data_IF_346910666102
#
_entry.id   IF_346910666102
#
_cell.length_a   1.000
_cell.length_b   1.000
_cell.length_c   1.000
_cell.angle_alpha   90.00
_cell.angle_beta   90.00
_cell.angle_gamma   90.00
#
_symmetry.space_group_name_H-M   'P 1'
#
loop_
_entity.id
_entity.type
_entity.pdbx_description
1 polymer ?
#
# COMPACT_ATOMS: atom_id res chain seq x y z
N UNK A 1 14.81 -17.98 49.79
CA UNK A 1 14.63 -16.54 50.15
C UNK A 1 14.04 -16.65 48.48
N UNK A 2 12.65 -16.73 48.37
CA UNK A 2 11.90 -16.30 47.16
C UNK A 2 11.35 -15.04 47.07
N UNK A 3 11.85 -14.62 45.72
CA UNK A 3 11.58 -13.23 45.53
C UNK A 3 10.54 -13.13 44.45
N UNK A 4 9.50 -12.67 45.01
CA UNK A 4 8.01 -13.15 44.52
C UNK A 4 7.79 -11.35 43.90
N UNK A 5 8.55 -11.76 41.99
CA UNK A 5 8.01 -10.54 41.21
C UNK A 5 6.56 -10.08 41.26
N UNK A 6 6.19 -9.40 41.85
CA UNK A 6 4.83 -8.74 41.96
C UNK A 6 4.95 -7.88 40.62
N UNK A 7 4.41 -8.36 39.46
CA UNK A 7 4.01 -7.31 38.11
C UNK A 7 2.81 -6.49 38.49
N UNK A 8 3.30 -5.04 38.91
CA UNK A 8 2.41 -4.09 38.90
C UNK A 8 1.41 -4.03 37.58
N UNK A 9 0.80 -4.67 37.93
CA UNK A 9 -0.41 -5.00 36.87
C UNK A 9 -1.05 -3.46 37.15
N UNK A 10 -0.81 -2.33 36.49
CA UNK A 10 -1.66 -0.65 36.81
C UNK A 10 -3.12 -1.53 36.22
N UNK A 11 -4.12 -1.39 36.93
CA UNK A 11 -5.62 -1.32 36.87
C UNK A 11 -5.87 -0.55 35.24
N UNK A 12 -5.43 -0.61 34.13
CA UNK A 12 -6.02 -0.20 33.07
C UNK A 12 -7.65 -0.34 32.92
N UNK A 13 -8.26 0.86 32.81
CA UNK A 13 -9.73 0.85 33.34
C UNK A 13 -9.94 0.58 31.50
N UNK A 14 -11.11 -0.34 31.84
CA UNK A 14 -11.27 -1.01 30.28
C UNK A 14 -11.96 -0.20 30.00
N UNK A 15 -11.72 0.27 28.21
CA UNK A 15 -12.68 1.24 27.89
C UNK A 15 -13.51 0.65 26.84
N UNK A 16 -14.76 1.03 26.03
CA UNK A 16 -15.50 1.24 24.71
C UNK A 16 -14.85 1.40 23.96
N UNK A 17 -14.03 1.03 22.89
CA UNK A 17 -13.78 1.68 21.70
C UNK A 17 -14.16 1.27 20.57
N UNK A 18 -14.68 2.00 19.61
CA UNK A 18 -15.51 1.51 18.32
C UNK A 18 -13.66 1.86 16.87
N UNK A 19 -13.88 0.89 16.22
CA UNK A 19 -12.79 0.93 15.25
C UNK A 19 -13.48 1.05 13.88
N UNK A 20 -13.50 2.18 13.19
CA UNK A 20 -14.04 2.25 12.18
C UNK A 20 -13.08 2.09 10.57
N UNK A 21 -13.37 0.86 9.99
CA UNK A 21 -12.78 0.29 9.06
C UNK A 21 -12.04 -0.67 9.05
N UNK A 22 -12.12 -1.85 8.66
CA UNK A 22 -11.06 -3.22 8.77
C UNK A 22 -9.84 -3.59 7.67
N UNK A 23 -9.31 -2.81 7.07
CA UNK A 23 -7.90 -2.64 6.65
C UNK A 23 -6.90 -2.97 7.73
N UNK A 24 -5.54 -2.92 7.87
CA UNK A 24 -4.36 -3.11 8.23
C UNK A 24 -4.54 -2.33 9.77
N UNK A 25 -4.58 -1.33 9.27
CA UNK A 25 -4.61 -0.38 10.62
C UNK A 25 -5.70 -0.14 11.63
N UNK A 26 -6.84 -0.34 11.20
CA UNK A 26 -7.95 -0.57 11.90
C UNK A 26 -7.92 -2.23 12.50
N UNK A 27 -7.43 -3.11 11.58
CA UNK A 27 -7.40 -4.41 12.79
C UNK A 27 -6.10 -4.81 13.59
N UNK A 28 -4.79 -3.82 12.94
CA UNK A 28 -3.87 -3.51 13.81
C UNK A 28 -3.84 -2.80 15.45
N UNK A 29 -4.72 -1.74 15.25
CA UNK A 29 -5.47 -1.12 16.27
C UNK A 29 -6.17 -1.83 16.72
N UNK A 30 -6.95 -2.34 16.51
CA UNK A 30 -8.59 -3.49 16.93
C UNK A 30 -7.94 -4.46 17.61
N UNK A 31 -7.05 -5.16 17.41
CA UNK A 31 -6.15 -6.38 18.04
C UNK A 31 -5.08 -6.16 18.99
N UNK A 32 -4.43 -5.06 19.09
CA UNK A 32 -3.91 -4.66 20.02
C UNK A 32 -4.44 -4.32 21.47
N UNK A 33 -5.41 -3.20 21.05
CA UNK A 33 -6.70 -2.81 22.31
C UNK A 33 -7.37 -3.80 23.02
N UNK A 34 -7.86 -4.65 22.15
CA UNK A 34 -8.33 -5.75 22.54
C UNK A 34 -7.74 -7.18 23.44
N UNK A 35 -6.40 -7.30 23.02
CA UNK A 35 -5.43 -7.80 23.84
C UNK A 35 -4.86 -7.45 25.01
N UNK A 36 -5.25 -6.16 25.13
CA UNK A 36 -5.04 -5.03 26.04
C UNK A 36 -6.33 -5.18 27.32
N UNK A 37 -7.35 -5.83 26.98
CA UNK A 37 -8.52 -5.68 27.48
C UNK A 37 -9.31 -4.57 27.42
N UNK A 38 -9.52 -3.71 26.72
CA UNK A 38 -10.53 -3.38 25.97
C UNK A 38 -11.50 -3.92 25.39
N UNK A 39 -13.19 -3.03 25.51
CA UNK A 39 -13.94 -3.80 24.14
C UNK A 39 -14.18 -3.03 23.35
N UNK A 40 -13.96 -4.02 22.16
CA UNK A 40 -13.51 -3.09 21.04
C UNK A 40 -14.87 -3.66 20.07
N UNK A 41 -14.88 -2.42 19.67
CA UNK A 41 -15.95 -2.61 18.06
C UNK A 41 -15.73 -2.48 16.99
N UNK A 42 -15.32 -3.37 16.22
CA UNK A 42 -15.01 -2.94 14.58
C UNK A 42 -15.94 -3.12 13.46
N UNK A 43 -16.10 -1.98 12.99
CA UNK A 43 -17.27 -1.62 12.05
C UNK A 43 -16.26 -1.74 10.77
N UNK A 44 -17.22 -2.81 9.44
CA UNK A 44 -16.67 -2.68 8.00
C UNK A 44 -17.91 -2.68 7.41
N UNK A 45 -17.87 -1.61 6.00
CA UNK A 45 -19.05 -1.18 5.51
C UNK A 45 -18.94 -2.23 4.84
N UNK A 46 -17.91 -3.00 3.76
CA UNK A 46 -17.30 -4.30 2.98
C UNK A 46 -18.26 -5.25 3.13
N UNK A 47 -18.42 -6.36 2.27
CA UNK A 47 -18.77 -7.57 2.61
C UNK A 47 -17.94 -8.60 2.92
N UNK A 48 -16.45 -8.09 3.41
CA UNK A 48 -15.40 -9.17 3.82
C UNK A 48 -14.38 -7.95 4.67
N UNK A 49 -13.50 -8.48 5.71
CA UNK A 49 -12.86 -7.85 6.46
C UNK A 49 -11.37 -7.76 6.15
N UNK A 50 -10.34 -7.03 5.60
CA UNK A 50 -9.16 -6.61 5.54
C UNK A 50 -8.70 -5.42 4.36
N UNK A 51 -9.85 -4.59 4.28
CA UNK A 51 -9.38 -3.67 3.50
C UNK A 51 -9.06 -3.98 1.64
N UNK A 52 -7.67 -3.67 1.55
CA UNK A 52 -6.66 -4.23 0.87
C UNK A 52 -6.13 -5.45 0.69
N UNK A 53 -6.42 -5.95 1.94
CA UNK A 53 -6.33 -7.65 2.13
C UNK A 53 -7.27 -8.14 1.76
N UNK A 54 -7.76 -8.49 0.23
CA UNK A 54 -9.25 -8.72 -0.46
C UNK A 54 -8.12 -10.20 -1.41
N UNK A 55 -8.57 -11.45 -0.48
CA UNK A 55 -7.65 -13.00 -1.06
C UNK A 55 -9.58 -13.49 -1.97
N UNK A 56 -9.40 -13.79 -2.92
CA UNK A 56 -11.01 -14.09 -3.82
C UNK A 56 -10.52 -15.96 -4.10
N UNK A 57 -11.17 -16.64 -3.36
CA UNK A 57 -11.41 -18.18 -3.84
C UNK A 57 -11.89 -18.44 -6.00
N UNK A 58 -10.64 -18.96 -6.01
CA UNK A 58 -10.79 -18.94 -7.85
C UNK A 58 -10.91 -20.64 -8.29
N UNK A 59 -11.32 -21.07 -9.27
CA UNK A 59 -10.98 -22.53 -9.76
C UNK A 59 -10.36 -22.30 -10.95
N UNK A 60 -9.14 -22.79 -11.32
CA UNK A 60 -8.47 -23.08 -12.42
C UNK A 60 -7.51 -23.89 -12.65
N UNK A 61 -7.26 -24.92 -13.85
CA UNK A 61 -7.12 -26.04 -14.11
C UNK A 61 -7.81 -26.77 -13.47
N UNK A 62 -8.64 -27.15 -13.11
CA UNK A 62 -9.50 -27.86 -11.95
C UNK A 62 -9.46 -27.69 -10.52
N UNK A 63 -8.66 -26.98 -9.80
CA UNK A 63 -8.39 -26.98 -8.83
C UNK A 63 -8.91 -25.41 -8.06
N UNK A 64 -9.43 -25.45 -6.77
CA UNK A 64 -9.29 -23.75 -6.06
C UNK A 64 -8.69 -23.61 -4.75
N UNK A 65 -8.33 -22.30 -5.45
CA UNK A 65 -7.48 -21.93 -4.59
C UNK A 65 -7.60 -20.41 -4.47
N UNK A 66 -6.99 -19.54 -3.36
CA UNK A 66 -7.17 -18.23 -3.16
C UNK A 66 -5.78 -17.59 -3.48
N UNK A 67 -5.94 -16.30 -4.15
CA UNK A 67 -5.34 -15.01 -4.81
C UNK A 67 -5.60 -13.64 -4.24
N UNK A 68 -4.89 -13.10 -4.28
CA UNK A 68 -4.67 -11.79 -3.69
C UNK A 68 -4.85 -10.83 -4.76
N UNK A 69 -6.19 -9.60 -4.63
CA UNK A 69 -6.43 -8.65 -5.51
C UNK A 69 -5.87 -7.35 -5.12
N UNK A 70 -5.09 -7.36 -3.83
CA UNK A 70 -4.77 -5.74 -3.34
C UNK A 70 -3.33 -5.75 -2.95
N UNK A 71 -3.56 -6.52 -1.66
CA UNK A 71 -2.14 -6.58 -1.27
C UNK A 71 -1.25 -8.27 -1.29
N UNK A 72 -0.35 -7.79 -1.84
CA UNK A 72 0.49 -8.70 -2.96
C UNK A 72 1.65 -9.01 -2.04
N UNK A 73 2.33 -8.60 -1.73
CA UNK A 73 3.90 -8.39 -1.24
C UNK A 73 4.22 -7.72 -0.31
N UNK A 74 5.39 -8.25 -0.03
CA UNK A 74 6.15 -7.31 1.38
C UNK A 74 7.79 -8.30 1.55
N UNK A 75 8.39 -7.12 2.37
CA UNK A 75 10.18 -7.92 2.34
C UNK A 75 10.41 -7.51 3.67
N UNK A 76 11.24 -8.42 4.33
CA UNK A 76 11.75 -7.97 5.71
C UNK A 76 12.68 -6.52 6.05
N UNK A 77 13.18 -5.77 4.84
CA UNK A 77 13.59 -4.65 5.27
C UNK A 77 12.67 -3.71 5.16
N UNK A 78 11.82 -3.21 4.52
CA UNK A 78 10.89 -2.28 4.81
C UNK A 78 9.63 -2.78 5.19
N UNK A 79 9.38 -3.53 5.93
CA UNK A 79 7.79 -4.13 6.82
C UNK A 79 8.37 -5.07 7.53
N UNK A 80 9.25 -4.01 8.58
CA UNK A 80 10.05 -4.78 9.87
C UNK A 80 8.68 -4.90 11.03
N UNK A 81 7.83 -4.06 11.03
CA UNK A 81 6.69 -4.97 11.77
C UNK A 81 5.31 -5.56 11.26
N UNK A 82 5.41 -5.72 9.98
CA UNK A 82 4.64 -6.70 9.44
C UNK A 82 4.96 -8.03 9.49
N UNK A 83 6.32 -7.88 9.28
CA UNK A 83 7.39 -9.34 9.64
C UNK A 83 6.91 -10.01 10.85
N UNK A 84 7.06 -9.40 11.99
CA UNK A 84 7.25 -9.03 13.64
C UNK A 84 5.33 -10.03 13.72
N UNK A 85 4.63 -8.80 13.31
CA UNK A 85 3.40 -9.77 13.29
C UNK A 85 3.24 -10.61 12.92
N UNK A 86 3.72 -10.81 12.17
CA UNK A 86 3.54 -12.57 11.13
C UNK A 86 3.89 -13.49 11.84
N UNK A 87 4.92 -12.94 12.95
CA UNK A 87 5.81 -14.05 13.56
C UNK A 87 4.93 -14.18 14.86
N UNK A 88 4.42 -13.47 15.18
CA UNK A 88 3.43 -13.73 16.60
C UNK A 88 2.49 -13.89 16.21
N UNK A 89 1.67 -13.78 15.05
CA UNK A 89 0.11 -14.51 15.00
C UNK A 89 0.49 -16.04 14.18
N UNK A 90 1.63 -16.23 13.63
CA UNK A 90 2.21 -17.58 13.13
C UNK A 90 1.45 -17.66 11.61
N UNK A 91 1.72 -16.60 10.87
CA UNK A 91 1.21 -16.56 9.26
C UNK A 91 2.45 -17.21 8.64
N UNK A 92 1.66 -18.22 7.66
CA UNK A 92 2.98 -18.85 6.69
C UNK A 92 3.33 -17.97 5.54
N UNK A 93 4.48 -17.62 5.23
CA UNK A 93 4.98 -16.89 4.12
C UNK A 93 5.87 -17.83 3.37
N UNK A 94 5.93 -17.03 1.67
CA UNK A 94 6.34 -18.00 0.68
C UNK A 94 7.06 -17.01 0.35
N UNK A 95 8.48 -17.38 -0.54
CA UNK A 95 9.46 -16.39 -1.59
C UNK A 95 8.80 -15.73 -2.88
N UNK A 96 8.08 -14.54 -2.97
CA UNK A 96 7.90 -14.23 -4.22
C UNK A 96 8.84 -13.56 -5.41
N UNK A 97 8.46 -13.25 -6.49
CA UNK A 97 9.29 -12.46 -7.18
C UNK A 97 8.75 -11.17 -7.51
N UNK A 98 9.75 -10.24 -8.00
CA UNK A 98 9.27 -8.70 -7.83
C UNK A 98 9.86 -8.50 -8.78
N UNK A 99 10.07 -8.89 -9.90
CA UNK A 99 10.50 -8.27 -11.33
C UNK A 99 8.93 -7.53 -11.96
N UNK A 100 9.76 -6.89 -13.25
CA UNK A 100 9.33 -5.49 -13.52
C UNK A 100 9.37 -5.47 -15.03
N UNK A 101 8.42 -5.44 -15.72
CA UNK A 101 8.26 -5.15 -17.04
C UNK A 101 7.55 -4.27 -17.86
N UNK A 102 8.52 -3.59 -19.27
CA UNK A 102 7.31 -2.33 -20.23
C UNK A 102 6.85 -2.74 -21.38
N UNK A 103 6.05 -2.52 -21.41
CA UNK A 103 4.52 -2.65 -22.97
C UNK A 103 4.52 -1.57 -23.51
N UNK A 104 5.36 -0.92 -23.79
CA UNK A 104 4.76 0.47 -24.52
C UNK A 104 5.24 0.69 -26.17
N UNK A 105 4.44 1.95 -26.94
CA UNK A 105 4.45 1.78 -28.23
C UNK A 105 5.42 3.17 -28.58
N UNK A 106 5.92 2.70 -29.61
CA UNK A 106 7.40 3.84 -29.57
C UNK A 106 7.19 4.95 -30.56
N UNK A 107 5.80 5.30 -30.68
CA UNK A 107 5.44 6.70 -31.19
C UNK A 107 3.72 6.16 -31.15
N UNK A 108 3.44 8.04 -30.89
CA UNK A 108 1.57 7.58 -30.59
C UNK A 108 0.38 7.43 -32.29
N UNK A 109 1.58 6.64 -33.25
CA UNK A 109 1.26 6.65 -34.77
C UNK A 109 0.13 5.44 -34.51
N UNK A 110 -1.11 4.88 -35.01
CA UNK A 110 -1.69 3.90 -34.91
C UNK A 110 -0.94 2.41 -35.46
N UNK A 111 -0.98 1.35 -34.75
CA UNK A 111 -0.12 0.90 -35.49
C UNK A 111 1.34 0.88 -35.19
N UNK A 112 2.11 1.52 -34.22
CA UNK A 112 2.93 1.97 -33.76
C UNK A 112 3.74 0.60 -33.02
N UNK A 113 5.03 0.65 -33.55
CA UNK A 113 6.11 -0.70 -32.88
C UNK A 113 5.95 -0.35 -31.22
N UNK A 114 5.35 -2.19 -30.99
CA UNK A 114 6.03 -2.04 -29.13
C UNK A 114 7.08 -2.53 -29.24
N UNK A 115 7.60 -1.81 -27.73
CA UNK A 115 9.00 -1.76 -27.53
C UNK A 115 8.34 -2.68 -25.92
N UNK A 116 8.97 -3.59 -25.92
CA UNK A 116 8.60 -4.54 -25.04
C UNK A 116 9.90 -5.07 -24.04
N UNK A 117 10.53 -5.24 -22.76
CA UNK A 117 11.70 -5.35 -22.19
C UNK A 117 11.39 -5.48 -20.78
N UNK A 118 11.90 -6.66 -19.75
CA UNK A 118 11.67 -6.44 -18.74
C UNK A 118 13.42 -6.45 -17.56
N UNK A 119 13.29 -5.90 -16.55
CA UNK A 119 14.89 -5.69 -15.64
C UNK A 119 15.25 -6.88 -15.18
N UNK A 120 14.72 -8.13 -15.42
CA UNK A 120 15.40 -9.21 -14.64
C UNK A 120 17.00 -9.28 -14.64
N UNK A 121 16.98 -9.70 -15.78
CA UNK A 121 18.61 -9.69 -16.63
C UNK A 121 18.82 -9.40 -17.60
N UNK A 122 20.25 -9.77 -18.44
CA UNK A 122 20.07 -9.14 -19.79
C UNK A 122 19.45 -9.98 -20.89
N UNK A 123 19.07 -10.94 -20.57
CA UNK A 123 18.40 -11.76 -21.36
C UNK A 123 16.97 -11.55 -21.51
N UNK A 124 16.62 -10.51 -20.47
CA UNK A 124 14.99 -10.22 -20.23
C UNK A 124 15.27 -8.60 -20.64
N UNK A 125 16.21 -8.16 -20.51
CA UNK A 125 16.25 -6.46 -20.86
C UNK A 125 16.44 -6.27 -22.50
N UNK A 126 16.92 -7.50 -23.42
CA UNK A 126 16.97 -7.82 -24.42
C UNK A 126 15.94 -8.49 -25.15
N UNK A 127 15.15 -8.57 -24.26
CA UNK A 127 14.19 -9.85 -25.02
C UNK A 127 13.67 -9.19 -26.39
N UNK A 128 13.85 -8.01 -26.90
CA UNK A 128 13.65 -7.47 -28.05
C UNK A 128 15.19 -7.54 -28.57
N UNK A 129 15.84 -8.83 -29.60
CA UNK A 129 17.24 -8.65 -29.52
C UNK A 129 17.35 -7.12 -30.77
N UNK A 130 16.45 -6.85 -31.34
CA UNK A 130 16.82 -5.38 -32.08
C UNK A 130 17.34 -4.36 -31.54
N UNK A 131 17.02 -4.07 -29.89
CA UNK A 131 17.42 -2.96 -28.90
C UNK A 131 19.06 -3.56 -28.53
N UNK A 132 19.65 -4.30 -28.58
CA UNK A 132 20.72 -4.58 -29.01
C UNK A 132 21.81 -2.99 -29.97
N UNK A 133 21.02 -2.99 -30.62
CA UNK A 133 21.06 -1.88 -31.51
C UNK A 133 20.73 -0.76 -31.83
N UNK A 134 20.12 -0.46 -30.88
CA UNK A 134 19.39 0.73 -30.71
C UNK A 134 19.72 1.74 -29.78
N UNK A 135 20.03 2.81 -30.04
CA UNK A 135 21.04 4.09 -29.49
C UNK A 135 20.02 4.71 -28.84
N UNK A 136 18.35 4.73 -28.54
CA UNK A 136 17.64 5.33 -27.80
C UNK A 136 17.87 4.13 -26.64
N UNK A 137 17.59 3.20 -26.96
CA UNK A 137 17.50 1.91 -25.63
C UNK A 137 18.57 1.95 -25.32
N UNK A 138 19.89 2.14 -25.69
CA UNK A 138 21.13 2.22 -25.12
C UNK A 138 21.45 3.52 -23.98
N UNK A 139 20.62 4.53 -24.97
CA UNK A 139 20.98 5.58 -23.89
C UNK A 139 20.01 5.59 -22.41
N UNK A 140 18.73 4.94 -22.79
CA UNK A 140 17.75 4.65 -21.29
C UNK A 140 18.46 3.65 -20.56
N UNK A 141 19.30 2.72 -21.05
CA UNK A 141 19.87 1.91 -19.76
C UNK A 141 21.51 2.42 -19.13
N UNK A 142 22.27 3.31 -20.26
CA UNK A 142 22.91 4.33 -19.47
C UNK A 142 22.12 5.36 -18.47
N UNK A 143 21.47 5.73 -18.42
CA UNK A 143 20.72 7.03 -17.80
C UNK A 143 20.25 6.17 -16.57
N UNK A 144 19.65 4.65 -16.77
CA UNK A 144 19.29 3.96 -15.55
C UNK A 144 20.78 4.13 -14.24
N UNK A 145 21.50 3.37 -15.06
CA UNK A 145 22.79 3.25 -14.33
C UNK A 145 23.31 4.48 -14.17
N UNK A 146 23.21 5.67 -14.20
CA UNK A 146 23.79 7.03 -14.15
C UNK A 146 22.71 7.33 -12.94
N UNK A 147 21.52 6.98 -13.17
CA UNK A 147 20.53 7.66 -11.93
C UNK A 147 20.49 6.53 -10.71
N UNK A 148 20.34 5.44 -10.99
CA UNK A 148 20.92 4.70 -9.18
C UNK A 148 22.38 5.51 -8.70
N UNK A 149 23.10 5.36 -9.52
CA UNK A 149 24.69 6.14 -8.55
C UNK A 149 24.10 7.31 -8.10
N UNK A 150 23.53 8.64 -9.02
CA UNK A 150 23.68 9.89 -8.58
C UNK A 150 22.85 9.88 -7.49
N UNK A 151 21.20 9.12 -7.53
CA UNK A 151 20.39 9.00 -6.29
C UNK A 151 20.66 8.01 -5.17
N UNK A 152 22.01 7.21 -5.31
CA UNK A 152 22.71 6.40 -4.08
C UNK A 152 23.46 7.24 -3.53
N UNK A 153 24.41 8.36 -4.12
CA UNK A 153 25.36 8.97 -3.08
C UNK A 153 24.87 10.35 -2.52
N UNK A 154 23.28 10.99 -3.27
CA UNK A 154 22.55 12.15 -2.80
C UNK A 154 22.11 11.17 -1.32
N UNK A 155 21.53 10.34 -1.31
CA UNK A 155 20.66 9.38 -0.42
C UNK A 155 22.32 9.14 1.02
N UNK A 156 23.36 9.19 0.71
CA UNK A 156 23.90 8.86 1.59
C UNK A 156 25.12 9.74 2.16
N UNK A 157 24.42 10.86 1.19
CA UNK A 157 25.00 12.11 1.71
C UNK A 157 24.79 13.06 2.80
N UNK A 158 25.18 13.94 3.80
CA UNK A 158 24.51 13.98 5.47
C UNK A 158 24.04 15.25 4.47
N UNK A 159 24.03 15.63 3.56
CA UNK A 159 23.41 17.07 3.23
C UNK A 159 22.00 16.73 2.65
N UNK A 160 21.01 17.75 3.50
CA UNK A 160 19.92 17.65 2.74
C UNK A 160 19.50 17.58 1.51
N UNK A 161 18.77 16.77 0.86
CA UNK A 161 18.06 16.23 -0.17
C UNK A 161 17.54 17.78 -0.59
N UNK A 162 17.48 18.69 -1.76
CA UNK A 162 17.01 19.54 -2.13
C UNK A 162 15.37 19.27 -2.45
N UNK A 163 14.06 20.12 -1.93
CA UNK A 163 12.89 19.77 -1.95
C UNK A 163 12.39 20.09 -3.30
N UNK A 164 13.27 19.79 -4.49
CA UNK A 164 12.17 20.26 -5.70
C UNK A 164 11.74 18.98 -6.37
N UNK A 165 10.93 19.20 -7.12
CA UNK A 165 10.11 18.10 -7.89
C UNK A 165 10.89 17.16 -8.48
N UNK A 166 10.48 15.71 -8.99
CA UNK A 166 11.67 15.04 -9.87
C UNK A 166 11.76 15.18 -11.08
N UNK A 167 10.82 16.06 -11.51
CA UNK A 167 10.49 16.19 -13.10
C UNK A 167 11.91 17.23 -13.34
N UNK A 168 12.04 18.27 -12.57
CA UNK A 168 12.85 19.47 -12.51
C UNK A 168 14.70 18.87 -12.26
N UNK A 169 14.54 17.75 -11.23
CA UNK A 169 15.87 17.16 -11.29
C UNK A 169 16.39 16.56 -12.73
N UNK A 170 15.53 15.91 -13.16
CA UNK A 170 15.76 14.95 -14.51
C UNK A 170 15.82 16.26 -15.03
N UNK A 171 15.35 17.68 -15.62
CA UNK A 171 15.21 18.29 -16.60
C UNK A 171 16.91 18.90 -16.29
N UNK A 172 17.23 19.43 -15.02
CA UNK A 172 18.18 19.92 -14.61
C UNK A 172 19.56 19.50 -15.23
N UNK A 173 19.89 17.34 -14.65
CA UNK A 173 20.42 16.64 -14.95
C UNK A 173 20.40 16.43 -16.42
N UNK A 174 19.68 16.70 -17.63
CA UNK A 174 19.78 16.14 -18.47
C UNK A 174 19.06 14.87 -18.79
N UNK A 175 18.73 14.41 -17.81
CA UNK A 175 17.81 13.19 -18.26
C UNK A 175 17.27 13.15 -19.70
N UNK A 176 17.55 11.09 -20.80
CA UNK A 176 16.86 11.35 -21.61
C UNK A 176 15.60 11.15 -21.76
N UNK A 177 14.38 11.46 -22.62
CA UNK A 177 13.02 11.29 -22.54
C UNK A 177 12.58 9.61 -22.49
N UNK A 178 13.82 8.79 -23.53
CA UNK A 178 13.73 7.83 -23.17
C UNK A 178 13.86 6.70 -21.81
N UNK A 179 14.71 7.49 -20.93
CA UNK A 179 15.13 7.03 -19.39
C UNK A 179 13.42 7.34 -18.69
N UNK A 180 13.26 8.62 -18.40
CA UNK A 180 11.61 9.45 -18.27
C UNK A 180 10.60 7.94 -18.36
N UNK A 181 10.65 8.01 -19.78
CA UNK A 181 9.19 7.65 -20.51
C UNK A 181 9.55 6.60 -20.62
N UNK A 182 10.45 5.29 -20.72
CA UNK A 182 10.41 4.01 -20.72
C UNK A 182 10.64 3.04 -19.68
N UNK A 183 11.27 3.46 -18.90
CA UNK A 183 11.72 3.33 -17.25
C UNK A 183 10.89 4.03 -16.01
N UNK A 184 11.33 5.18 -16.43
CA UNK A 184 11.27 5.54 -14.64
C UNK A 184 9.85 6.13 -14.48
N UNK A 185 9.12 6.91 -15.41
CA UNK A 185 8.09 7.04 -14.63
C UNK A 185 6.87 5.53 -15.14
N UNK A 186 7.20 4.88 -16.14
CA UNK A 186 6.43 3.29 -15.69
C UNK A 186 6.63 2.55 -14.43
N UNK A 187 7.90 2.42 -13.95
CA UNK A 187 8.51 2.18 -12.99
C UNK A 187 7.62 3.01 -11.56
N UNK A 188 7.52 4.17 -11.48
CA UNK A 188 7.04 4.70 -10.78
C UNK A 188 5.30 4.71 -10.02
N UNK A 189 5.07 5.09 -11.62
CA UNK A 189 3.52 4.60 -11.96
C UNK A 189 3.33 3.33 -11.41
N UNK A 190 3.61 2.34 -11.46
CA UNK A 190 2.79 0.74 -10.85
C UNK A 190 3.09 1.23 -9.80
N UNK A 191 4.14 1.85 -8.96
CA UNK A 191 4.33 1.55 -7.13
C UNK A 191 3.49 2.52 -6.87
N UNK A 192 2.56 3.53 -7.12
CA UNK A 192 1.62 4.53 -6.67
C UNK A 192 0.20 4.51 -6.86
N UNK A 193 0.65 3.95 -8.25
CA UNK A 193 -1.06 3.47 -9.05
C UNK A 193 -1.28 4.94 -9.65
N UNK A 194 -0.63 5.78 -9.57
CA UNK A 194 -1.00 7.46 -9.62
C UNK A 194 -0.49 7.65 -11.55
N UNK A 195 -1.27 8.80 -11.93
CA UNK A 195 -0.79 9.01 -13.49
C UNK A 195 0.82 9.73 -13.30
N UNK A 196 1.29 9.17 -14.43
CA UNK A 196 3.32 9.78 -14.68
C UNK A 196 3.65 11.41 -14.48
N UNK A 197 2.22 11.77 -14.74
CA UNK A 197 2.67 13.64 -14.75
C UNK A 197 2.50 13.87 -12.87
N UNK A 198 1.81 13.01 -12.34
CA UNK A 198 1.93 13.25 -10.70
C UNK A 198 2.76 12.71 -10.03
N UNK A 199 3.79 12.02 -10.98
CA UNK A 199 5.16 11.89 -10.27
C UNK A 199 6.29 13.05 -11.14
N UNK A 200 5.72 13.76 -11.56
CA UNK A 200 7.07 14.40 -12.12
C UNK A 200 6.84 15.46 -10.89
N UNK A 201 5.68 15.88 -10.61
CA UNK A 201 5.59 16.86 -9.33
C UNK A 201 6.09 16.56 -7.72
N UNK A 202 6.59 15.16 -8.01
CA UNK A 202 6.62 14.23 -6.73
C UNK A 202 7.98 14.87 -5.84
N UNK A 203 8.06 15.17 -4.96
CA UNK A 203 9.20 15.52 -3.74
C UNK A 203 10.21 14.63 -4.55
N UNK A 204 12.00 14.94 -4.70
CA UNK A 204 12.90 14.35 -5.18
C UNK A 204 13.23 13.33 -4.23
N UNK A 205 13.38 14.14 -2.29
CA UNK A 205 14.03 13.46 -1.71
C UNK A 205 13.23 12.54 -1.29
N UNK A 206 12.00 12.52 -1.10
CA UNK A 206 10.77 11.45 -0.86
C UNK A 206 11.05 10.14 -1.83
N UNK A 207 11.24 10.66 -2.87
CA UNK A 207 11.18 9.38 -4.17
C UNK A 207 12.33 8.71 -3.77
N UNK A 208 13.53 9.62 -3.80
CA UNK A 208 14.92 8.96 -3.61
C UNK A 208 14.66 7.91 -2.36
N UNK A 209 14.21 8.16 -0.98
CA UNK A 209 14.44 7.73 0.11
C UNK A 209 13.88 6.20 -0.20
N UNK A 210 12.52 6.20 -0.61
CA UNK A 210 11.96 5.56 -1.18
C UNK A 210 12.60 4.07 -1.79
N UNK A 211 12.62 4.71 -3.11
CA UNK A 211 13.16 3.94 -3.71
C UNK A 211 14.33 3.50 -3.27
N UNK A 212 15.61 3.79 -2.41
CA UNK A 212 16.65 3.23 -1.66
C UNK A 212 15.93 2.25 -0.78
N UNK A 213 15.17 2.61 0.25
CA UNK A 213 14.72 1.59 1.21
C UNK A 213 13.79 0.27 0.51
N UNK A 214 13.26 0.73 -0.86
CA UNK A 214 12.82 -0.88 -1.03
C UNK A 214 13.59 -1.80 -2.38
N UNK A 215 15.24 -0.98 -2.66
CA UNK A 215 16.17 -1.42 -2.90
C UNK A 215 15.71 -1.40 -4.62
N UNK A 216 15.04 -0.20 -4.99
CA UNK A 216 14.52 -0.14 -6.88
C UNK A 216 15.64 0.35 -7.33
N UNK A 217 16.78 1.09 -6.70
CA UNK A 217 17.80 1.30 -7.50
C UNK A 217 18.85 1.22 -6.97
N UNK A 218 19.02 0.14 -6.94
CA UNK A 218 20.17 -1.41 -6.80
C UNK A 218 19.90 -2.20 -7.57
N UNK A 219 20.99 -2.17 -8.32
CA UNK A 219 21.37 -3.57 -9.52
C UNK A 219 21.61 -5.09 -8.93
N UNK A 220 22.14 -4.61 -7.69
CA UNK A 220 22.37 -6.49 -6.77
C UNK A 220 22.20 -5.73 -5.69
N UNK A 221 22.01 -6.97 -4.65
CA UNK A 221 22.09 -7.37 -3.27
C UNK A 221 20.22 -6.47 -3.04
N UNK A 222 19.04 -6.97 -4.48
CA UNK A 222 18.01 -6.33 -4.07
C UNK A 222 17.53 -7.28 -2.89
N UNK A 223 16.61 -6.56 -1.67
CA UNK A 223 15.56 -7.41 -0.81
C UNK A 223 15.09 -8.57 -1.64
N UNK A 224 15.03 -9.79 -1.14
CA UNK A 224 14.02 -11.03 -1.56
C UNK A 224 12.25 -9.96 -0.86
N UNK A 225 11.85 -10.72 -1.86
CA UNK A 225 10.30 -10.53 -1.42
C UNK A 225 9.48 -11.77 -1.22
N UNK A 226 8.24 -11.64 -0.08
CA UNK A 226 7.53 -12.54 0.21
C UNK A 226 6.18 -11.83 -0.26
N UNK A 227 5.17 -13.15 -0.28
CA UNK A 227 3.93 -13.20 0.00
C UNK A 227 3.46 -13.97 1.08
N UNK A 228 2.01 -13.97 1.52
CA UNK A 228 1.17 -14.79 2.31
C UNK A 228 1.04 -16.08 1.91
N UNK A 229 1.34 -17.39 2.52
CA UNK A 229 1.23 -18.58 1.68
C UNK A 229 -0.74 -18.83 1.95
N UNK A 230 -0.88 -18.67 0.63
CA UNK A 230 -2.76 -19.18 0.47
C UNK A 230 -3.34 -17.86 0.37
N UNK A 231 -2.87 -16.88 0.49
CA UNK A 231 -3.20 -15.60 0.21
C UNK A 231 -3.35 -14.84 1.66
N UNK A 232 -3.76 -13.82 1.80
CA UNK A 232 -3.42 -12.72 2.84
C UNK A 232 -4.42 -12.55 3.81
N UNK A 233 -5.71 -12.87 3.14
CA UNK A 233 -6.51 -13.19 4.38
C UNK A 233 -6.24 -14.16 5.74
N UNK A 234 -5.44 -15.10 6.02
CA UNK A 234 -4.70 -15.61 6.77
C UNK A 234 -4.47 -14.82 7.61
N UNK A 235 -3.26 -13.40 7.44
CA UNK A 235 -3.88 -13.06 8.91
C UNK A 235 -4.81 -12.12 9.16
N UNK A 236 -5.75 -11.68 8.22
CA UNK A 236 -7.08 -10.78 9.03
C UNK A 236 -7.27 -11.90 9.93
N UNK A 237 -7.57 -13.23 9.56
CA UNK A 237 -8.26 -14.14 10.25
C UNK A 237 -8.26 -13.93 11.64
N UNK A 238 -7.02 -13.95 11.79
CA UNK A 238 -6.33 -14.35 13.09
C UNK A 238 -6.21 -13.25 13.64
N UNK A 239 -5.97 -11.94 13.20
CA UNK A 239 -6.20 -10.98 14.08
C UNK A 239 -7.79 -10.85 14.33
N UNK A 240 -8.66 -10.85 13.74
CA UNK A 240 -10.06 -11.27 14.08
C UNK A 240 -10.60 -11.96 15.53
N UNK A 241 -9.39 -13.08 15.69
CA UNK A 241 -9.48 -13.88 16.73
C UNK A 241 -9.55 -13.21 18.01
N UNK A 242 -9.15 -12.57 18.53
CA UNK A 242 -8.86 -11.31 19.62
C UNK A 242 -10.20 -10.20 19.36
N UNK A 243 -10.86 -9.85 18.86
CA UNK A 243 -11.84 -8.87 18.74
C UNK A 243 -13.24 -9.37 18.58
N UNK A 244 -14.06 -9.06 19.99
CA UNK A 244 -15.13 -9.81 20.25
C UNK A 244 -16.25 -8.94 19.49
N UNK A 245 -16.33 -7.93 18.82
CA UNK A 245 -17.58 -7.56 18.92
C UNK A 245 -17.18 -6.90 16.99
N UNK A 246 -17.50 -7.78 16.04
CA UNK A 246 -17.04 -7.61 14.47
C UNK A 246 -18.52 -7.44 13.70
N UNK A 247 -18.94 -6.05 13.15
CA UNK A 247 -19.72 -6.13 12.62
C UNK A 247 -19.24 -5.85 11.09
N UNK A 248 -19.84 -6.52 10.31
CA UNK A 248 -19.69 -6.38 8.70
C UNK A 248 -20.38 -5.83 8.12
N UNK A 249 -20.73 -5.44 7.05
CA UNK A 249 -21.24 -5.10 5.87
C UNK A 249 -22.54 -3.94 6.76
N UNK A 250 -22.37 -3.34 7.66
CA UNK A 250 -22.36 -2.31 8.70
C UNK A 250 -21.67 -0.89 8.76
N UNK A 251 -21.88 0.10 7.69
CA UNK A 251 -21.70 1.15 7.69
C UNK A 251 -21.90 1.99 8.70
N UNK A 252 -21.13 2.69 8.83
CA UNK A 252 -21.15 3.55 9.92
C UNK A 252 -21.31 5.37 9.16
N UNK A 253 -22.65 5.71 9.84
CA UNK A 253 -22.69 6.98 9.04
C UNK A 253 -23.03 8.29 9.64
N UNK A 254 -22.51 8.53 10.67
CA UNK A 254 -22.11 9.55 11.59
C UNK A 254 -21.41 9.28 12.56
N UNK A 255 -20.29 10.14 12.98
CA UNK A 255 -19.72 9.73 14.34
C UNK A 255 -20.16 11.81 15.03
N UNK A 256 -20.31 11.92 16.46
CA UNK A 256 -20.53 13.27 16.68
C UNK A 256 -19.58 13.25 18.24
N UNK A 257 -19.21 13.95 18.55
CA UNK A 257 -18.69 13.71 20.11
C UNK A 257 -19.60 14.58 21.28
N UNK A 258 -19.95 13.96 22.24
CA UNK A 258 -21.06 14.18 22.99
C UNK A 258 -20.31 14.54 24.52
N UNK A 259 -20.49 16.15 24.86
CA UNK A 259 -20.16 15.86 25.98
C UNK A 259 -21.37 15.64 27.11
N UNK A 260 -21.19 14.87 27.87
CA UNK A 260 -22.22 14.12 29.07
C UNK A 260 -21.57 14.84 30.70
N UNK A 261 -21.27 16.37 30.42
CA UNK A 261 -20.52 17.21 31.64
C UNK A 261 -19.30 16.55 32.40
N UNK A 262 -19.18 15.63 33.20
CA UNK A 262 -17.83 15.07 33.53
C UNK A 262 -16.79 13.97 32.58
N UNK A 263 -17.23 13.55 31.67
CA UNK A 263 -17.11 12.52 30.53
C UNK A 263 -17.65 13.27 29.20
N UNK A 264 -16.59 13.06 28.30
CA UNK A 264 -16.92 13.09 26.50
C UNK A 264 -16.92 11.67 26.49
N UNK A 265 -17.96 11.53 25.56
CA UNK A 265 -18.38 10.59 24.86
C UNK A 265 -17.86 10.18 23.35
N UNK A 266 -18.15 9.34 22.65
CA UNK A 266 -18.34 9.18 21.16
C UNK A 266 -19.59 8.31 20.61
N UNK A 267 -20.48 9.33 20.24
CA UNK A 267 -21.92 8.65 19.52
C UNK A 267 -21.48 8.16 17.98
N UNK A 268 -21.95 6.88 17.82
CA UNK A 268 -21.62 6.38 16.66
C UNK A 268 -22.98 5.65 15.91
N UNK A 269 -22.77 6.28 14.46
CA UNK A 269 -24.68 5.54 14.21
C UNK A 269 -23.93 4.91 13.19
N UNK A 270 -25.00 4.03 13.13
CA UNK A 270 -24.91 2.89 12.34
C UNK A 270 -26.28 1.98 11.49
N UNK A 271 -26.29 0.92 10.81
CA UNK A 271 -27.41 0.19 10.17
C UNK A 271 -28.14 -0.15 11.98
N UNK A 272 -27.07 -0.85 13.01
CA UNK A 272 -27.56 -1.06 14.23
C UNK A 272 -27.97 0.19 14.83
N UNK A 273 -28.06 1.46 14.60
CA UNK A 273 -28.63 2.38 15.57
C UNK A 273 -27.37 2.79 16.25
N UNK A 274 -27.51 3.37 17.48
CA UNK A 274 -26.77 4.45 17.96
C UNK A 274 -25.97 3.97 19.27
N UNK A 275 -24.40 4.03 19.10
CA UNK A 275 -24.06 3.27 20.44
C UNK A 275 -23.09 4.44 20.64
N UNK A 276 -22.52 4.51 22.11
CA UNK A 276 -21.98 5.35 22.86
C UNK A 276 -20.18 4.79 23.13
N UNK A 277 -19.58 4.99 22.63
CA UNK A 277 -18.14 4.56 23.19
C UNK A 277 -17.06 5.81 23.83
N UNK A 278 -15.98 5.51 24.52
CA UNK A 278 -15.29 5.91 25.30
C UNK A 278 -14.48 6.70 24.06
N UNK A 279 -13.85 5.82 22.73
CA UNK A 279 -13.14 6.52 22.32
C UNK A 279 -13.46 5.95 20.68
N UNK A 280 -12.89 6.59 19.65
CA UNK A 280 -13.23 6.14 18.34
C UNK A 280 -11.66 5.95 17.68
N UNK A 281 -11.22 4.65 16.75
CA UNK A 281 -10.38 5.01 16.05
C UNK A 281 -11.26 5.14 14.17
N UNK A 282 -10.94 6.23 13.74
CA UNK A 282 -11.06 6.01 12.02
C UNK A 282 -10.14 5.46 11.42
N UNK A 283 -10.35 4.32 11.11
CA UNK A 283 -9.23 3.57 10.22
C UNK A 283 -9.56 3.13 8.53
N UNK A 284 -10.15 4.10 8.31
CA UNK A 284 -10.76 4.69 6.71
C UNK A 284 -10.19 5.63 6.37
N UNK A 285 -10.44 6.04 4.71
CA UNK A 285 -9.56 6.57 3.87
C UNK A 285 -10.13 8.56 5.11
N UNK A 286 -8.93 9.58 4.70
CA UNK A 286 -9.15 10.39 5.59
C UNK A 286 -10.54 11.01 4.73
N UNK A 287 -10.76 11.28 3.66
CA UNK A 287 -11.78 11.87 3.49
C UNK A 287 -13.04 11.43 3.47
N UNK A 288 -12.99 9.69 3.42
CA UNK A 288 -14.33 9.28 4.80
C UNK A 288 -14.21 9.47 5.86
N UNK A 289 -12.95 9.37 6.82
CA UNK A 289 -13.54 10.06 8.26
C UNK A 289 -13.51 11.12 8.02
N UNK A 290 -13.42 12.16 7.60
CA UNK A 290 -13.93 13.48 7.45
C UNK A 290 -15.50 13.32 6.97
N UNK A 291 -16.10 12.77 6.01
CA UNK A 291 -17.33 12.21 5.78
C UNK A 291 -17.96 12.19 7.02
N UNK A 292 -17.74 11.19 7.91
CA UNK A 292 -18.39 10.66 8.99
C UNK A 292 -18.20 11.55 10.36
N UNK A 293 -17.55 12.56 10.37
CA UNK A 293 -17.63 13.35 11.60
C UNK A 293 -18.57 14.46 10.94
N UNK A 294 -19.13 14.74 12.18
CA UNK A 294 -20.25 15.40 11.90
C UNK A 294 -20.06 17.01 12.63
N UNK A 295 -19.52 16.95 13.44
CA UNK A 295 -18.92 18.08 14.33
C UNK A 295 -17.77 18.28 14.29
N UNK A 296 -16.47 17.96 12.61
CA UNK A 296 -15.04 17.66 12.19
C UNK A 296 -14.81 19.37 12.65
N UNK A 297 -13.94 19.85 13.62
CA UNK A 297 -13.11 20.55 13.89
C UNK A 297 -12.31 21.19 12.85
N UNK A 298 -11.88 22.90 12.90
CA UNK A 298 -11.18 23.51 11.64
C UNK A 298 -10.08 22.79 11.30
N UNK A 299 -9.30 21.93 12.55
CA UNK A 299 -7.69 21.72 12.36
C UNK A 299 -8.26 19.70 11.67
N UNK A 300 -9.24 19.24 12.02
CA UNK A 300 -9.55 18.00 11.55
C UNK A 300 -10.31 18.16 10.15
N UNK A 301 -10.65 19.11 9.47
CA UNK A 301 -11.28 19.66 7.95
C UNK A 301 -9.67 19.80 7.19
N UNK A 302 -9.17 20.62 7.98
CA UNK A 302 -8.14 20.92 7.10
C UNK A 302 -6.64 19.79 6.98
N UNK A 303 -6.67 19.48 7.85
CA UNK A 303 -5.76 18.12 8.00
C UNK A 303 -6.29 16.84 6.87
N UNK A 304 -7.81 16.64 7.15
CA UNK A 304 -8.03 15.24 6.75
C UNK A 304 -8.68 16.11 5.29
N UNK A 305 -9.32 16.36 4.45
CA UNK A 305 -9.12 17.01 3.38
C UNK A 305 -7.96 17.17 2.48
N UNK A 306 -7.22 17.25 2.68
CA UNK A 306 -5.54 17.57 2.25
C UNK A 306 -4.93 16.46 1.61
N UNK A 307 -5.63 15.06 2.35
CA UNK A 307 -5.18 13.77 1.20
C UNK A 307 -6.28 13.62 -0.36
N UNK A 308 -5.79 13.95 -1.51
CA UNK A 308 -6.40 13.38 -2.25
C UNK A 308 -6.03 11.32 -2.61
N UNK A 309 -7.27 11.17 -3.23
CA UNK A 309 -7.53 9.89 -3.84
C UNK A 309 -7.62 9.33 -4.99
N UNK A 310 -6.87 8.72 -5.76
CA UNK A 310 -7.20 8.06 -6.91
C UNK A 310 -7.37 6.99 -6.68
N UNK A 311 -8.81 6.57 -7.62
CA UNK A 311 -9.62 5.89 -8.19
C UNK A 311 -8.91 4.64 -9.21
N UNK A 312 -8.88 3.32 -8.78
CA UNK A 312 -8.07 2.18 -9.35
C UNK A 312 -9.28 1.00 -9.67
N UNK A 313 -9.16 0.77 -11.01
CA UNK A 313 -10.40 -0.77 -10.94
C UNK A 313 -9.31 -2.03 -11.62
N UNK A 314 -9.59 -2.81 -10.63
CA UNK A 314 -8.67 -3.98 -10.79
C UNK A 314 -9.62 -5.28 -11.24
N UNK A 315 -8.77 -5.86 -12.75
CA UNK A 315 -9.66 -7.21 -13.18
C UNK A 315 -9.03 -8.11 -12.81
N UNK A 316 -9.55 -9.32 -11.93
CA UNK A 316 -8.71 -10.62 -11.89
C UNK A 316 -9.36 -11.80 -13.20
N UNK A 317 -8.32 -12.16 -13.95
CA UNK A 317 -8.57 -12.58 -15.26
C UNK A 317 -7.74 -13.54 -15.58
N UNK A 318 -7.78 -14.76 -16.40
CA UNK A 318 -6.75 -15.13 -16.97
C UNK A 318 -6.35 -15.00 -18.60
N UNK A 319 -6.95 -13.69 -19.21
CA UNK A 319 -6.51 -13.21 -20.51
C UNK A 319 -5.12 -12.95 -20.93
N UNK A 320 -3.81 -13.66 -21.28
CA UNK A 320 -2.73 -13.48 -21.38
C UNK A 320 -2.79 -12.43 -22.35
N UNK A 321 -3.07 -12.20 -23.23
CA UNK A 321 -3.41 -11.38 -24.38
C UNK A 321 -2.97 -9.96 -23.86
N UNK A 322 -2.96 -9.44 -22.68
CA UNK A 322 -2.47 -7.95 -21.94
C UNK A 322 -0.98 -8.09 -22.06
N UNK A 323 -0.44 -9.12 -21.19
CA UNK A 323 1.14 -9.85 -21.40
C UNK A 323 1.95 -9.41 -22.74
N UNK A 324 3.19 -8.90 -21.99
CA UNK A 324 4.03 -8.67 -23.57
C UNK A 324 3.97 -9.79 -24.45
N UNK A 325 4.08 -9.51 -26.10
CA UNK A 325 3.94 -10.60 -27.21
C UNK A 325 5.56 -12.13 -26.43
N UNK A 326 6.27 -11.16 -26.36
CA UNK A 326 7.95 -12.14 -25.38
C UNK A 326 7.63 -12.56 -24.52
N UNK A 327 7.29 -14.26 -24.06
CA UNK A 327 6.97 -14.62 -22.77
C UNK A 327 8.43 -14.58 -21.85
N UNK A 328 9.45 -14.20 -22.49
CA UNK A 328 10.84 -13.83 -21.95
C UNK A 328 10.95 -12.70 -21.20
N UNK A 329 9.72 -11.28 -21.56
CA UNK A 329 9.51 -10.46 -20.74
C UNK A 329 8.36 -10.16 -19.78
N UNK A 330 7.50 -11.81 -19.80
CA UNK A 330 6.87 -11.39 -18.39
C UNK A 330 7.19 -11.22 -17.76
N UNK A 331 7.01 -10.16 -16.50
CA UNK A 331 7.36 -10.60 -15.30
C UNK A 331 6.09 -10.31 -14.11
N UNK A 332 6.50 -10.58 -12.89
CA UNK A 332 5.11 -10.21 -11.59
C UNK A 332 4.51 -9.14 -11.77
N UNK A 333 5.22 -8.12 -12.56
CA UNK A 333 4.48 -6.82 -12.78
C UNK A 333 4.81 -5.99 -14.00
N UNK A 334 3.74 -5.94 -14.69
CA UNK A 334 3.87 -5.71 -16.40
C UNK A 334 3.47 -4.45 -16.67
N UNK A 335 3.88 -3.25 -16.94
CA UNK A 335 3.00 -2.53 -17.27
C UNK A 335 2.64 -2.20 -18.66
N UNK A 336 1.52 -1.26 -19.12
CA UNK A 336 0.98 -1.32 -20.13
C UNK A 336 1.33 0.04 -20.40
N UNK A 337 1.42 0.65 -21.29
CA UNK A 337 0.81 2.43 -21.93
C UNK A 337 0.25 2.11 -23.69
N UNK A 338 -0.82 3.08 -23.34
CA UNK A 338 -1.07 3.52 -25.30
C UNK A 338 -0.48 4.31 -25.57
N UNK A 339 0.65 5.31 -25.13
CA UNK A 339 1.24 6.13 -25.34
C UNK A 339 1.07 7.42 -24.69
N UNK A 340 1.84 8.29 -25.00
CA UNK A 340 1.73 9.74 -24.43
C UNK A 340 0.73 10.50 -23.60
N UNK A 341 -0.84 10.24 -24.69
CA UNK A 341 -1.61 10.94 -24.30
C UNK A 341 -2.32 10.29 -23.39
N UNK A 342 -2.28 8.94 -23.33
CA UNK A 342 -2.77 8.34 -22.01
C UNK A 342 -2.35 8.26 -20.77
N UNK A 343 -2.41 8.98 -19.77
CA UNK A 343 -1.91 9.40 -18.50
C UNK A 343 -2.34 8.11 -17.98
N UNK A 344 -3.17 7.58 -17.76
CA UNK A 344 -3.72 6.23 -16.91
C UNK A 344 -2.37 5.13 -16.85
N UNK A 345 -2.65 5.18 -15.92
CA UNK A 345 -0.94 3.87 -15.14
C UNK A 345 -1.76 2.41 -15.40
N UNK A 346 -1.47 1.72 -16.46
CA UNK A 346 -2.16 0.06 -16.46
C UNK A 346 -1.07 -0.86 -15.91
N UNK A 347 -1.58 -1.62 -15.50
CA UNK A 347 -0.19 -2.67 -14.29
C UNK A 347 -1.40 -3.73 -14.60
N UNK A 348 -0.41 -4.65 -15.09
CA UNK A 348 -1.01 -6.53 -15.42
C UNK A 348 0.01 -7.38 -14.01
N UNK A 349 -0.11 -7.74 -12.98
CA UNK A 349 0.34 -8.32 -11.73
C UNK A 349 -0.07 -9.48 -12.69
N UNK A 350 1.17 -10.41 -12.77
CA UNK A 350 1.22 -12.26 -13.22
C UNK A 350 1.22 -12.98 -11.66
N UNK A 351 0.47 -13.09 -11.21
CA UNK A 351 0.47 -13.52 -9.77
C UNK A 351 0.60 -15.37 -9.79
N UNK A 352 1.46 -15.64 -11.03
CA UNK A 352 1.75 -16.87 -11.24
C UNK A 352 3.32 -16.85 -10.76
N UNK A 353 3.53 -15.40 -10.60
CA UNK A 353 5.09 -15.11 -10.58
C UNK A 353 5.31 -14.44 -8.73
N UNK A 354 3.96 -13.95 -8.45
CA UNK A 354 3.98 -13.14 -7.20
C UNK A 354 3.34 -14.33 -6.13
N UNK A 355 2.73 -15.42 -5.98
CA UNK A 355 2.41 -16.43 -5.78
C UNK A 355 2.46 -17.74 -5.83
N UNK A 356 2.83 -18.89 -4.97
CA UNK A 356 2.88 -20.37 -5.36
C UNK A 356 1.82 -20.66 -5.55
N UNK A 357 1.34 -20.66 -7.05
CA UNK A 357 -0.46 -20.71 -7.24
C UNK A 357 -0.31 -22.37 -7.45
N UNK A 358 -1.19 -23.10 -7.82
CA UNK A 358 -1.53 -24.66 -7.92
C UNK A 358 -1.35 -24.91 -9.62
N UNK A 359 -1.37 -23.60 -10.09
CA UNK A 359 -2.05 -23.46 -11.21
C UNK A 359 -0.78 -23.36 -12.76
N UNK A 360 -1.16 -23.80 -14.09
CA UNK A 360 0.06 -23.43 -14.90
C UNK A 360 -0.72 -21.86 -15.88
N UNK A 361 -1.82 -21.99 -16.42
CA UNK A 361 -2.91 -20.84 -16.89
C UNK A 361 -2.71 -20.13 -16.08
N UNK A 362 -1.82 -18.52 -16.96
CA UNK A 362 -1.90 -17.41 -16.26
C UNK A 362 -2.86 -16.77 -15.05
N UNK A 363 -2.83 -16.33 -13.91
CA UNK A 363 -4.25 -15.62 -13.32
C UNK A 363 -3.45 -14.35 -13.55
N UNK A 364 -3.99 -13.40 -13.71
CA UNK A 364 -3.60 -11.78 -13.96
C UNK A 364 -4.90 -11.30 -12.98
N UNK A 365 -3.91 -10.15 -12.57
CA UNK A 365 -4.70 -8.98 -11.57
C UNK A 365 -4.46 -7.85 -12.63
N UNK A 366 -5.09 -7.02 -13.94
CA UNK A 366 -5.13 -5.86 -14.49
C UNK A 366 -5.45 -4.68 -13.41
N UNK A 367 -4.63 -4.11 -13.28
CA UNK A 367 -5.22 -2.40 -12.34
C UNK A 367 -5.47 -1.52 -14.17
N UNK A 368 -6.54 -0.72 -13.35
CA UNK A 368 -6.74 -0.11 -15.13
C UNK A 368 -6.85 -0.40 -16.58
N UNK A 369 -7.33 -1.66 -16.77
CA UNK A 369 -6.40 -2.27 -18.15
C UNK A 369 -7.20 -0.97 -19.35
N UNK A 370 -6.24 -1.00 -20.13
CA UNK A 370 -6.46 -0.30 -21.84
C UNK A 370 -7.83 -0.42 -22.16
N UNK A 371 -7.36 -2.55 -22.21
CA UNK A 371 -8.55 -2.87 -22.92
C UNK A 371 -9.24 -4.21 -22.22
N UNK A 372 -10.32 -4.10 -22.31
CA UNK A 372 -10.99 -5.28 -21.70
C UNK A 372 -10.37 -6.55 -21.73
N UNK A 373 -10.34 -7.40 -20.71
CA UNK A 373 -10.04 -8.65 -20.71
C UNK A 373 -11.18 -9.48 -21.58
N UNK A 374 -10.70 -10.74 -21.86
CA UNK A 374 -12.29 -11.16 -22.67
C UNK A 374 -13.06 -11.54 -21.60
N UNK A 375 -14.45 -11.43 -21.76
CA UNK A 375 -15.26 -11.72 -21.02
C UNK A 375 -15.72 -13.11 -20.22
N UNK A 376 -15.48 -14.28 -21.19
CA UNK A 376 -15.04 -15.55 -20.59
C UNK A 376 -13.46 -15.84 -19.45
N UNK A 377 -12.80 -14.87 -19.58
CA UNK A 377 -11.31 -15.14 -18.70
C UNK A 377 -12.06 -13.98 -16.99
N UNK A 378 -13.05 -13.52 -17.07
CA UNK A 378 -12.98 -12.22 -16.16
C UNK A 378 -13.69 -13.50 -14.88
N UNK A 379 -12.62 -13.40 -13.68
CA UNK A 379 -13.73 -14.24 -12.26
C UNK A 379 -13.58 -13.11 -11.43
N UNK A 380 -13.13 -11.40 -11.23
CA UNK A 380 -13.82 -10.81 -10.43
C UNK A 380 -13.50 -9.14 -11.06
N UNK A 381 -14.14 -7.91 -10.33
CA UNK A 381 -13.87 -6.63 -10.40
C UNK A 381 -13.61 -6.23 -8.95
N UNK A 382 -12.90 -5.42 -8.79
CA UNK A 382 -12.78 -4.67 -7.37
C UNK A 382 -12.52 -3.43 -8.03
N UNK A 383 -12.83 -2.17 -7.16
CA UNK A 383 -12.39 -1.00 -6.93
C UNK A 383 -11.71 -0.74 -5.75
N UNK A 384 -10.62 -0.18 -6.01
CA UNK A 384 -9.32 0.34 -4.98
C UNK A 384 -9.38 2.15 -5.02
N UNK A 385 -8.95 2.69 -4.16
CA UNK A 385 -8.50 3.89 -4.18
C UNK A 385 -7.15 4.13 -3.52
N UNK A 386 -6.29 4.81 -3.70
CA UNK A 386 -5.24 4.73 -3.44
C UNK A 386 -4.35 6.32 -3.31
N UNK A 387 -3.97 6.65 -1.84
CA UNK A 387 -3.82 8.12 -1.40
C UNK A 387 -2.87 8.74 -2.50
N UNK A 388 -2.89 10.13 -3.01
CA UNK A 388 -2.29 10.75 -4.02
C UNK A 388 -1.23 11.45 -2.76
N UNK A 389 0.21 11.29 -2.97
CA UNK A 389 0.95 11.81 -1.80
C UNK A 389 1.77 13.38 -2.42
N UNK A 390 0.79 14.65 -2.43
CA UNK A 390 1.46 15.64 -2.99
C UNK A 390 2.15 16.70 -1.64
N UNK A 391 2.73 18.21 -1.56
CA UNK A 391 2.78 18.82 -0.83
C UNK A 391 1.95 18.97 0.21
N UNK A 392 0.60 18.85 -0.28
CA UNK A 392 -0.09 19.27 1.04
C UNK A 392 -0.46 17.80 1.65
N UNK A 393 -0.45 16.58 1.27
CA UNK A 393 -0.86 15.36 1.83
C UNK A 393 0.71 15.51 2.73
N UNK A 394 1.35 15.78 2.11
CA UNK A 394 2.96 15.40 3.15
C UNK A 394 2.73 16.63 4.82
N UNK A 395 2.71 17.65 4.25
CA UNK A 395 2.06 18.75 5.27
C UNK A 395 1.62 18.47 6.83
N UNK A 396 0.00 17.78 5.86
CA UNK A 396 -1.21 17.36 6.34
C UNK A 396 0.12 15.90 7.20
N UNK A 397 0.25 15.14 6.93
CA UNK A 397 0.90 13.48 7.29
C UNK A 397 1.62 14.47 8.75
N UNK A 398 2.61 15.65 8.32
CA UNK A 398 2.81 15.88 9.74
C UNK A 398 2.50 17.10 10.65
N UNK A 399 1.21 17.45 10.22
CA UNK A 399 0.10 17.95 11.49
C UNK A 399 -1.17 17.05 12.03
N UNK A 400 -0.95 15.30 11.78
CA UNK A 400 -1.46 15.00 11.72
C UNK A 400 -1.95 14.34 13.61
N UNK A 401 -0.02 14.59 13.94
CA UNK A 401 -0.20 14.10 15.49
C UNK A 401 -1.09 15.70 16.72
N UNK A 402 -1.25 16.56 15.87
CA UNK A 402 -2.29 17.30 16.85
C UNK A 402 -3.54 17.26 16.59
N UNK A 403 -3.96 16.27 15.79
CA UNK A 403 -5.34 16.24 16.12
C UNK A 403 -5.54 14.56 16.73
N UNK A 404 -4.28 14.16 16.76
CA UNK A 404 -4.88 12.59 17.42
C UNK A 404 -5.29 12.39 18.73
N UNK A 405 -5.84 11.95 19.44
CA UNK A 405 -6.62 11.45 20.54
C UNK A 405 -7.94 12.47 21.26
N UNK A 406 -7.70 13.53 20.69
CA UNK A 406 -8.25 15.10 20.43
C UNK A 406 -9.88 14.19 20.56
N UNK A 407 -10.58 15.35 21.62
CA UNK A 407 -11.98 14.58 21.63
C UNK A 407 -12.24 13.22 21.38
N UNK A 408 -11.49 12.17 21.76
CA UNK A 408 -11.97 11.12 22.12
C UNK A 408 -11.54 10.28 20.65
N UNK A 409 -10.95 10.97 20.00
CA UNK A 409 -10.81 10.19 18.39
C UNK A 409 -9.81 10.48 18.11
N UNK A 410 -9.37 9.18 17.38
CA UNK A 410 -7.84 9.18 16.85
C UNK A 410 -8.43 8.45 14.98
N UNK A 411 -7.10 8.70 14.67
CA UNK A 411 -6.90 8.57 12.77
C UNK A 411 -5.91 7.37 12.42
N UNK A 412 -6.03 6.68 11.53
CA UNK A 412 -5.05 5.74 11.26
C UNK A 412 -5.39 5.67 9.89
N UNK A 413 -4.25 5.04 8.94
CA UNK A 413 -4.30 4.87 7.53
C UNK A 413 -3.53 4.46 6.76
N UNK A 414 -2.98 3.66 5.72
CA UNK A 414 -1.89 3.83 5.27
C UNK A 414 -0.88 5.23 4.85
N UNK A 415 -2.58 6.19 4.62
CA UNK A 415 -2.07 7.83 4.14
C UNK A 415 -1.49 8.32 5.06
N UNK A 416 -1.12 7.70 6.39
CA UNK A 416 -0.22 8.37 7.10
C UNK A 416 1.31 8.21 6.84
N UNK A 417 1.83 7.43 6.01
CA UNK A 417 2.52 7.27 5.58
C UNK A 417 2.69 7.15 3.71
N UNK A 418 3.41 6.37 3.14
CA UNK A 418 3.37 6.04 1.61
C UNK A 418 2.02 5.49 1.06
N UNK A 419 1.76 5.06 1.83
CA UNK A 419 0.39 4.32 1.39
C UNK A 419 0.59 3.00 1.11
N UNK A 420 1.75 2.53 1.89
CA UNK A 420 1.92 1.11 1.89
C UNK A 420 1.35 0.29 2.91
N UNK A 421 1.20 -1.09 3.06
CA UNK A 421 0.58 -1.95 4.02
C UNK A 421 1.38 -2.27 5.61
N UNK A 422 2.79 -1.76 5.30
CA UNK A 422 3.92 -1.74 6.61
C UNK A 422 3.09 0.27 7.31
N UNK A 423 2.90 0.96 6.58
CA UNK A 423 2.52 2.06 7.27
C UNK A 423 1.19 2.37 7.75
N UNK A 424 0.16 1.31 7.14
CA UNK A 424 -1.02 1.23 7.59
C UNK A 424 -0.87 0.22 8.75
N UNK A 425 -0.08 -0.66 9.03
CA UNK A 425 0.61 -0.99 10.62
C UNK A 425 0.70 -0.41 11.52
N UNK A 426 2.06 0.47 11.09
CA UNK A 426 2.38 1.42 11.98
C UNK A 426 1.58 2.95 12.52
N UNK A 427 0.33 3.07 11.30
CA UNK A 427 -0.30 4.00 12.19
C UNK A 427 -1.22 3.27 13.13
N UNK A 428 -1.78 2.07 12.81
CA UNK A 428 -2.55 1.29 13.74
C UNK A 428 -1.86 0.97 15.23
N UNK A 429 -0.98 0.87 15.48
CA UNK A 429 0.25 0.52 16.23
C UNK A 429 0.27 1.83 16.91
N UNK A 430 0.36 3.05 16.62
CA UNK A 430 1.06 4.16 17.02
C UNK A 430 -0.06 4.59 17.67
N UNK A 431 -1.71 4.60 17.14
CA UNK A 431 -2.98 4.59 17.83
C UNK A 431 -2.90 3.46 19.07
N UNK A 432 -2.47 2.41 19.59
CA UNK A 432 -2.53 1.54 20.47
C UNK A 432 -1.51 2.03 21.92
N UNK A 433 -0.14 2.77 20.96
CA UNK A 433 0.68 3.88 21.88
C UNK A 433 0.21 4.86 22.82
N UNK A 434 -0.86 5.82 21.81
CA UNK A 434 -1.60 6.46 22.43
C UNK A 434 -2.32 6.28 23.81
N UNK A 435 -2.58 5.04 24.12
CA UNK A 435 -3.24 4.21 24.69
C UNK A 435 -1.95 3.60 25.71
N UNK A 436 -0.77 3.99 25.72
CA UNK A 436 0.07 3.51 26.68
C UNK A 436 0.11 1.99 26.18
N UNK A 437 -0.71 1.49 25.58
CA UNK A 437 -0.21 0.09 25.01
C UNK A 437 1.15 -0.36 23.75
N UNK A 438 1.88 -0.96 23.74
CA UNK A 438 2.99 -1.09 23.08
C UNK A 438 2.72 -2.61 22.17
N UNK A 439 3.05 -2.64 21.05
CA UNK A 439 3.39 -4.33 20.36
C UNK A 439 4.55 -5.12 20.85
N UNK A 440 4.17 -6.01 21.06
CA UNK A 440 5.32 -7.66 21.96
C UNK A 440 6.21 -6.97 21.79
N UNK A 441 6.60 -6.92 20.08
CA UNK A 441 8.06 -6.85 19.77
C UNK A 441 8.78 -5.85 19.75
N UNK A 442 7.98 -4.28 20.51
CA UNK A 442 8.48 -3.17 20.63
C UNK A 442 8.99 -3.02 22.10
N UNK A 443 9.93 -3.38 22.32
CA UNK A 443 10.83 -3.10 23.98
C UNK A 443 10.74 -1.74 24.18
N UNK A 444 10.92 -1.83 25.36
CA UNK A 444 10.44 -0.25 26.08
C UNK A 444 12.38 0.12 25.85
N UNK A 445 11.99 1.58 25.11
CA UNK A 445 13.74 1.63 24.35
C UNK A 445 13.61 1.94 23.01
N UNK A 446 12.88 1.47 22.10
CA UNK A 446 13.13 1.76 20.81
C UNK A 446 12.16 3.06 20.46
N UNK A 447 12.63 3.99 20.34
CA UNK A 447 11.59 5.15 19.95
C UNK A 447 11.75 5.01 18.26
N UNK A 448 10.64 5.15 17.74
CA UNK A 448 10.15 5.58 16.57
C UNK A 448 11.49 6.30 15.78
N UNK A 449 12.42 5.32 15.21
CA UNK A 449 13.12 5.95 14.24
C UNK A 449 12.24 6.30 13.33
N UNK A 450 12.03 7.65 13.13
CA UNK A 450 11.72 8.69 11.53
C UNK A 450 13.11 7.71 10.75
N UNK A 451 12.48 7.29 9.74
CA UNK A 451 12.93 6.09 8.33
C UNK A 451 12.09 6.31 7.40
#
# INVERSE_FOLDING_TARGET
MGVTAFLFMRDIKTMKIAVVGSGISGLSAAWQLARSGHEVSLYEAGDYFGGHTNTVDITVDGKTFGVDTGFLVFNHRTYPNLVRLFDDIKVNTSASDMSFSCKLPLSDQPGARMLEWAGANLNTVFAQRRNLFNPRFLRMIRDILRFNRETTQMAQSDRAMDDMPLGDFLARRQYSTEFRDWYLLPMAGCIWSCPTEQMLAFPLATFVRFCQNHGLIQVSNRPQWYTVTGGARHYVVQLLKEITNKYLKTPVKSISRVDLGAQRQVKVESAMGSLMYDQVVLACHSDQSLALLSDASAEEKKILSAVGYQPNHAVLHTDASCLPARKQAWSAWNYESAGTQEPRVCVHYLLNMLQPLPCKTPVIVSLNPLSEPDPASVMGRFDYAHPVFDSAAIAAQQALPGIQGQRNTWFAGAWTGYGFHEDGLKSGLAVAEGFSIRAPWRSAGMAVGAS
#
